data_IF_807873276602
#
_entry.id   IF_807873276602
#
_cell.length_a   1.000
_cell.length_b   1.000
_cell.length_c   1.000
_cell.angle_alpha   90.00
_cell.angle_beta   90.00
_cell.angle_gamma   90.00
#
_symmetry.space_group_name_H-M   'P 1'
#
loop_
_entity.id
_entity.type
_entity.pdbx_description
1 polymer ?
#
# COMPACT_ATOMS: atom_id res chain seq x y z
N UNK A 1 40.72 -3.78 47.74
CA UNK A 1 41.08 -5.37 47.30
C UNK A 1 42.87 -4.87 47.89
N UNK A 2 43.71 -3.56 47.89
CA UNK A 2 44.79 -3.57 47.94
C UNK A 2 45.44 -3.74 49.17
N UNK A 3 44.27 -3.00 50.58
CA UNK A 3 44.22 -3.29 51.66
C UNK A 3 44.53 -4.52 51.89
N UNK A 4 43.87 -5.54 51.68
CA UNK A 4 44.00 -6.52 51.87
C UNK A 4 45.38 -8.07 51.38
N UNK A 5 45.81 -6.93 49.99
CA UNK A 5 46.80 -7.77 49.13
C UNK A 5 48.32 -7.05 50.16
N UNK A 6 48.07 -6.01 50.59
CA UNK A 6 48.96 -5.35 51.56
C UNK A 6 49.11 -6.43 52.98
N UNK A 7 47.81 -6.42 53.46
CA UNK A 7 48.10 -6.83 54.99
C UNK A 7 48.48 -8.22 54.37
N UNK A 8 48.27 -9.05 53.32
CA UNK A 8 48.59 -10.64 52.57
C UNK A 8 50.38 -10.57 52.55
N UNK A 9 51.11 -9.38 52.19
CA UNK A 9 52.00 -9.20 51.56
C UNK A 9 53.12 -9.27 53.03
N UNK A 10 52.50 -8.27 53.63
CA UNK A 10 53.19 -8.09 55.24
C UNK A 10 53.38 -9.47 56.49
N UNK A 11 52.13 -9.92 56.23
CA UNK A 11 51.67 -11.80 56.83
C UNK A 11 52.59 -12.56 56.39
N UNK A 12 52.87 -12.67 55.04
CA UNK A 12 53.68 -13.62 54.31
C UNK A 12 54.86 -13.10 54.76
N UNK A 13 55.76 -12.00 54.82
CA UNK A 13 57.13 -11.37 54.80
C UNK A 13 57.40 -11.53 56.48
N UNK A 14 56.18 -11.50 57.22
CA UNK A 14 56.66 -11.58 58.65
C UNK A 14 56.37 -13.45 59.12
N UNK A 15 55.78 -14.29 58.76
CA UNK A 15 55.64 -15.60 58.86
C UNK A 15 56.97 -16.20 58.57
N UNK A 16 57.10 -15.59 57.01
CA UNK A 16 58.81 -16.23 56.49
C UNK A 16 60.19 -15.38 57.83
N UNK A 17 60.06 -14.34 57.97
CA UNK A 17 61.07 -13.64 59.23
C UNK A 17 60.84 -14.73 60.20
N UNK A 18 60.15 -15.22 60.98
CA UNK A 18 59.50 -15.92 62.40
C UNK A 18 60.41 -16.91 62.12
N UNK A 19 59.87 -17.94 60.67
CA UNK A 19 60.39 -19.26 60.85
C UNK A 19 61.55 -19.48 60.58
N UNK A 20 62.42 -18.52 60.12
CA UNK A 20 64.17 -18.46 59.91
C UNK A 20 64.63 -17.86 61.50
N UNK A 21 64.05 -17.23 62.35
CA UNK A 21 64.76 -17.05 63.51
C UNK A 21 64.58 -17.82 65.04
N UNK A 22 62.88 -18.38 64.70
CA UNK A 22 62.28 -19.20 65.84
C UNK A 22 63.35 -20.63 66.03
N UNK A 23 63.16 -21.23 64.87
CA UNK A 23 63.61 -22.93 64.95
C UNK A 23 65.21 -23.41 65.98
N UNK A 24 65.31 -22.41 65.71
CA UNK A 24 67.29 -22.33 66.45
C UNK A 24 66.24 -22.13 68.13
N UNK A 25 65.65 -20.80 68.21
CA UNK A 25 65.50 -20.29 69.64
C UNK A 25 64.41 -21.59 70.44
N UNK A 26 64.02 -22.43 69.40
CA UNK A 26 62.43 -23.08 69.91
C UNK A 26 63.29 -24.37 71.04
N UNK A 27 64.66 -24.72 70.75
CA UNK A 27 65.06 -26.00 70.92
C UNK A 27 66.03 -25.21 72.07
N UNK A 28 66.71 -24.12 72.36
CA UNK A 28 67.56 -23.46 73.54
C UNK A 28 66.66 -23.01 74.41
N UNK A 29 65.19 -22.34 74.32
CA UNK A 29 64.23 -21.94 74.75
C UNK A 29 62.76 -23.00 75.90
N UNK A 30 63.29 -24.08 74.98
CA UNK A 30 61.84 -24.84 76.02
C UNK A 30 62.29 -25.27 77.05
N UNK A 31 61.71 -25.24 78.36
CA UNK A 31 62.15 -25.83 79.90
C UNK A 31 61.88 -26.98 79.80
N UNK A 32 61.12 -27.79 78.79
CA UNK A 32 60.85 -29.45 79.18
C UNK A 32 60.26 -29.83 77.58
N UNK A 33 60.67 -31.17 77.71
CA UNK A 33 59.98 -32.19 76.07
C UNK A 33 59.06 -31.38 76.07
N UNK A 34 57.57 -31.54 77.35
CA UNK A 34 56.80 -30.94 76.81
C UNK A 34 56.12 -29.77 76.22
N UNK A 35 57.15 -29.10 76.83
CA UNK A 35 57.23 -27.34 76.50
C UNK A 35 57.92 -27.50 74.66
N UNK A 36 58.26 -28.09 74.66
CA UNK A 36 58.69 -27.83 73.02
C UNK A 36 57.92 -28.74 72.02
N UNK A 37 57.07 -29.51 72.73
CA UNK A 37 56.20 -30.40 72.03
C UNK A 37 55.11 -29.44 71.61
N UNK A 38 55.14 -28.74 72.79
CA UNK A 38 53.54 -27.53 72.85
C UNK A 38 53.49 -26.81 71.61
N UNK A 39 55.03 -25.96 72.31
CA UNK A 39 55.49 -25.20 71.11
C UNK A 39 55.40 -25.22 69.42
N UNK A 40 56.09 -26.81 69.43
CA UNK A 40 55.66 -26.86 67.84
C UNK A 40 54.32 -27.23 67.55
N UNK A 41 53.30 -27.85 68.08
CA UNK A 41 51.98 -27.97 68.21
C UNK A 41 50.90 -26.74 67.77
N UNK A 42 51.73 -25.70 68.24
CA UNK A 42 51.46 -24.05 68.23
C UNK A 42 51.68 -23.63 66.94
N UNK A 43 53.01 -23.73 66.68
CA UNK A 43 53.36 -23.26 65.41
C UNK A 43 52.66 -23.90 63.90
N UNK A 44 52.97 -24.97 64.30
CA UNK A 44 52.15 -25.73 62.83
C UNK A 44 50.56 -25.74 62.97
N UNK A 45 49.98 -25.67 64.02
CA UNK A 45 48.62 -24.83 64.35
C UNK A 45 48.67 -23.05 63.43
N UNK A 46 49.14 -22.64 63.76
CA UNK A 46 48.95 -21.67 62.88
C UNK A 46 49.73 -21.69 61.87
N UNK A 47 50.97 -22.52 61.19
CA UNK A 47 50.93 -22.86 59.67
C UNK A 47 49.87 -22.94 58.78
N UNK A 48 49.01 -24.25 59.29
CA UNK A 48 47.50 -24.78 58.85
C UNK A 48 47.14 -23.16 58.63
N UNK A 49 46.51 -22.74 59.72
CA UNK A 49 45.08 -21.29 59.52
C UNK A 49 45.79 -20.77 58.70
N UNK A 50 47.03 -19.86 58.62
CA UNK A 50 47.61 -18.77 57.79
C UNK A 50 47.57 -19.60 56.59
N UNK A 51 47.95 -20.95 56.04
CA UNK A 51 47.83 -21.56 54.56
C UNK A 51 46.31 -21.31 54.65
N UNK A 52 45.39 -22.02 54.86
CA UNK A 52 43.81 -21.87 55.03
C UNK A 52 43.48 -20.17 54.59
N UNK A 53 43.55 -19.71 55.13
CA UNK A 53 43.68 -17.86 54.98
C UNK A 53 44.36 -17.73 54.15
N UNK A 54 44.90 -17.75 53.44
CA UNK A 54 45.60 -17.31 52.05
C UNK A 54 45.17 -18.32 50.83
N UNK A 55 44.77 -19.24 50.79
CA UNK A 55 43.88 -20.01 50.06
C UNK A 55 42.18 -19.58 49.98
N UNK A 56 41.87 -18.76 51.16
CA UNK A 56 40.31 -18.51 50.98
C UNK A 56 40.24 -16.89 50.77
N UNK A 57 41.40 -16.14 50.79
CA UNK A 57 41.87 -14.86 49.86
C UNK A 57 41.98 -14.82 48.97
N UNK A 58 43.04 -16.03 48.16
CA UNK A 58 43.31 -16.02 46.97
C UNK A 58 41.95 -16.82 46.26
N UNK A 59 40.77 -17.48 46.59
CA UNK A 59 39.53 -17.95 46.55
C UNK A 59 38.73 -16.43 45.99
N UNK A 60 38.70 -15.81 46.83
CA UNK A 60 38.15 -14.51 47.07
C UNK A 60 39.07 -13.33 45.87
N UNK A 61 39.64 -13.46 45.85
CA UNK A 61 40.19 -12.40 44.58
C UNK A 61 40.08 -13.07 43.45
N UNK A 62 39.57 -14.17 43.27
CA UNK A 62 39.25 -14.60 41.60
C UNK A 62 37.86 -14.49 41.71
N UNK A 63 37.12 -14.46 42.38
CA UNK A 63 35.66 -14.89 42.64
C UNK A 63 35.03 -13.14 42.28
N UNK A 64 36.27 -12.33 43.17
CA UNK A 64 35.86 -10.98 42.88
C UNK A 64 35.97 -10.72 41.14
N UNK A 65 37.37 -10.85 41.03
CA UNK A 65 37.60 -10.93 39.28
C UNK A 65 36.37 -11.32 38.47
N UNK A 66 35.98 -12.56 38.58
CA UNK A 66 35.44 -13.11 38.12
C UNK A 66 33.89 -12.20 37.69
N UNK A 67 33.44 -12.18 39.01
CA UNK A 67 31.94 -11.40 39.15
C UNK A 67 32.30 -9.76 38.81
N UNK A 68 33.49 -9.10 38.69
CA UNK A 68 33.84 -7.86 38.04
C UNK A 68 33.73 -7.61 36.64
N UNK A 69 34.41 -8.90 35.87
CA UNK A 69 34.30 -8.99 34.86
C UNK A 69 33.60 -9.08 34.10
N UNK A 70 32.31 -10.31 34.65
CA UNK A 70 30.68 -10.35 34.33
C UNK A 70 30.01 -9.40 34.30
N UNK A 71 30.30 -8.39 35.50
CA UNK A 71 29.72 -7.29 35.40
C UNK A 71 29.68 -6.49 34.50
N UNK A 72 31.24 -5.92 34.11
CA UNK A 72 31.36 -5.21 32.86
C UNK A 72 30.67 -5.67 31.22
N UNK A 73 30.78 -7.36 31.23
CA UNK A 73 30.26 -7.74 30.25
C UNK A 73 28.79 -7.96 30.14
N UNK A 74 27.89 -7.75 31.26
CA UNK A 74 26.76 -7.46 31.38
C UNK A 74 26.21 -6.01 31.29
N UNK A 75 27.06 -5.50 31.95
CA UNK A 75 26.79 -3.17 31.09
C UNK A 75 26.89 -3.14 29.89
N UNK A 76 28.20 -3.94 28.94
CA UNK A 76 28.13 -3.60 27.56
C UNK A 76 26.91 -4.57 26.92
N UNK A 77 26.61 -5.59 27.37
CA UNK A 77 24.94 -6.06 26.69
C UNK A 77 23.88 -5.41 27.16
N UNK A 78 23.81 -4.69 27.95
CA UNK A 78 22.64 -3.73 28.51
C UNK A 78 22.54 -2.36 27.38
N UNK A 79 23.99 -1.66 27.41
CA UNK A 79 23.91 -0.94 26.36
C UNK A 79 23.78 -1.03 25.04
N UNK A 80 24.51 -2.15 24.29
CA UNK A 80 24.05 -2.94 22.83
C UNK A 80 22.32 -3.07 22.76
N UNK A 81 22.07 -3.82 24.08
CA UNK A 81 20.26 -3.85 24.17
C UNK A 81 19.27 -2.52 23.88
N UNK A 82 19.89 -1.35 24.58
CA UNK A 82 19.09 -0.09 25.16
C UNK A 82 19.22 0.38 23.17
N UNK A 83 20.37 0.41 22.66
CA UNK A 83 20.75 0.63 21.09
C UNK A 83 19.85 -0.02 20.37
N UNK A 84 19.77 -1.14 20.49
CA UNK A 84 19.36 -1.82 19.36
C UNK A 84 17.70 -1.16 19.84
N UNK A 85 16.78 -1.31 21.32
CA UNK A 85 15.70 -0.86 21.71
C UNK A 85 15.09 -0.02 21.16
N UNK A 86 16.28 0.94 21.05
CA UNK A 86 15.84 2.17 20.25
C UNK A 86 16.15 2.52 18.72
N UNK A 87 16.70 1.41 17.91
CA UNK A 87 16.67 1.00 16.94
C UNK A 87 15.46 0.73 16.27
N UNK A 88 15.05 -0.28 17.27
CA UNK A 88 13.90 -0.78 16.77
C UNK A 88 12.49 -0.02 17.23
N UNK A 89 12.40 0.92 18.31
CA UNK A 89 11.52 1.93 17.98
C UNK A 89 11.09 2.77 17.20
N UNK A 90 12.34 3.43 16.82
CA UNK A 90 12.16 4.35 15.33
C UNK A 90 12.12 3.61 14.11
N UNK A 91 12.38 2.48 14.21
CA UNK A 91 11.82 1.57 12.68
C UNK A 91 10.30 1.65 12.98
N UNK A 92 9.67 1.12 13.83
CA UNK A 92 8.53 0.59 14.65
C UNK A 92 7.63 2.02 14.37
N UNK A 93 8.13 3.21 14.44
CA UNK A 93 7.62 4.38 14.17
C UNK A 93 7.80 4.88 12.79
N UNK A 94 8.13 4.32 12.01
CA UNK A 94 8.54 4.69 10.74
C UNK A 94 7.84 3.20 10.06
N UNK A 95 7.26 2.61 10.22
CA UNK A 95 6.36 1.77 10.02
C UNK A 95 4.83 1.28 9.97
N UNK A 96 4.50 2.19 11.22
CA UNK A 96 3.32 2.54 11.88
C UNK A 96 2.43 3.92 10.87
N UNK A 97 3.63 4.62 10.64
CA UNK A 97 3.40 6.15 10.02
C UNK A 97 3.11 5.76 8.45
N UNK A 98 4.11 4.55 7.59
CA UNK A 98 3.85 4.09 6.53
C UNK A 98 2.82 3.50 6.34
N UNK A 99 1.75 2.70 7.38
CA UNK A 99 0.90 1.81 7.10
C UNK A 99 -0.33 3.04 7.14
N UNK A 100 -0.01 4.16 7.95
CA UNK A 100 -1.03 4.82 8.09
C UNK A 100 -1.50 5.94 6.50
N UNK A 101 -0.13 5.88 5.97
CA UNK A 101 0.13 6.45 4.23
C UNK A 101 -0.76 5.49 3.80
N UNK A 102 -0.39 4.53 3.10
CA UNK A 102 -0.56 3.51 2.59
C UNK A 102 -1.95 3.23 2.58
N UNK A 103 -2.93 2.77 4.03
CA UNK A 103 -4.19 3.29 4.22
C UNK A 103 -5.54 4.08 3.61
N UNK A 104 -4.36 5.24 4.16
CA UNK A 104 -5.33 6.29 3.94
C UNK A 104 -5.43 6.82 2.58
N UNK A 105 -4.18 6.10 1.58
CA UNK A 105 -4.52 6.39 0.23
C UNK A 105 -4.92 4.97 -0.56
N UNK A 106 -5.05 4.14 0.31
CA UNK A 106 -6.32 2.85 -0.56
C UNK A 106 -7.18 3.27 -0.13
N UNK A 107 -8.01 3.19 0.89
CA UNK A 107 -9.24 4.10 1.28
C UNK A 107 -9.64 5.72 0.71
N UNK A 108 -8.97 6.53 0.28
CA UNK A 108 -9.40 7.59 -0.72
C UNK A 108 -9.76 7.11 -2.36
N UNK A 109 -8.44 6.19 -2.34
CA UNK A 109 -8.59 5.16 -3.88
C UNK A 109 -9.90 4.62 -3.78
N UNK A 110 -9.91 3.55 -3.19
CA UNK A 110 -11.46 2.85 -2.44
C UNK A 110 -12.55 3.63 -2.79
N UNK A 111 -12.82 4.59 -2.43
CA UNK A 111 -13.94 5.78 -2.17
C UNK A 111 -13.92 6.68 -3.49
N UNK A 112 -13.17 6.42 -4.11
CA UNK A 112 -13.07 7.06 -5.60
C UNK A 112 -13.42 6.02 -6.30
N UNK A 113 -12.95 4.96 -6.34
CA UNK A 113 -13.62 3.82 -7.50
C UNK A 113 -14.85 3.25 -6.91
N UNK A 114 -15.83 3.48 -6.02
CA UNK A 114 -17.00 3.36 -5.67
C UNK A 114 -17.88 4.43 -6.25
N UNK A 115 -16.69 5.55 -6.08
CA UNK A 115 -17.52 6.55 -6.60
C UNK A 115 -18.07 6.83 -8.41
N UNK A 116 -16.90 6.19 -8.50
CA UNK A 116 -16.65 5.70 -10.32
C UNK A 116 -17.88 4.47 -10.88
N UNK A 117 -17.80 3.61 -10.00
CA UNK A 117 -18.83 2.79 -10.10
C UNK A 117 -19.97 2.97 -10.23
N UNK A 118 -20.56 3.70 -8.83
CA UNK A 118 -21.74 4.24 -9.12
C UNK A 118 -22.72 4.90 -10.27
N UNK A 119 -21.65 5.91 -10.62
CA UNK A 119 -21.78 7.22 -11.49
C UNK A 119 -22.15 6.03 -12.92
N UNK A 120 -20.66 4.80 -13.24
CA UNK A 120 -20.70 4.16 -14.27
C UNK A 120 -22.38 3.05 -14.59
N UNK A 121 -22.62 2.63 -13.33
CA UNK A 121 -24.11 1.90 -12.69
C UNK A 121 -25.45 2.72 -13.02
N UNK A 122 -25.39 4.07 -12.75
CA UNK A 122 -26.61 4.96 -13.09
C UNK A 122 -26.18 5.60 -14.75
N UNK A 123 -25.27 5.78 -15.39
CA UNK A 123 -25.23 5.46 -16.80
C UNK A 123 -25.51 5.05 -17.57
N UNK A 124 -25.35 3.39 -17.07
CA UNK A 124 -25.97 2.29 -17.46
C UNK A 124 -27.48 2.11 -17.30
N UNK A 125 -28.01 2.22 -15.97
CA UNK A 125 -29.33 2.34 -16.05
C UNK A 125 -30.25 3.28 -16.73
N UNK A 126 -29.32 4.68 -17.36
CA UNK A 126 -29.70 5.43 -17.90
C UNK A 126 -29.79 5.13 -19.17
N UNK A 127 -28.80 4.68 -19.95
CA UNK A 127 -29.10 4.51 -21.43
C UNK A 127 -29.81 2.92 -21.72
N UNK A 128 -29.50 2.05 -20.86
CA UNK A 128 -30.64 0.97 -20.92
C UNK A 128 -32.07 1.31 -21.15
N UNK A 129 -32.79 2.75 -20.15
CA UNK A 129 -33.94 3.05 -19.88
C UNK A 129 -34.48 4.19 -21.04
N UNK A 130 -33.52 4.36 -21.66
CA UNK A 130 -34.12 5.59 -22.92
C UNK A 130 -33.71 4.53 -24.32
N UNK A 131 -33.31 4.08 -24.06
CA UNK A 131 -33.68 2.62 -25.57
C UNK A 131 -34.73 2.14 -25.33
N UNK A 132 -34.77 1.47 -24.04
CA UNK A 132 -36.25 0.94 -23.87
C UNK A 132 -37.29 1.99 -23.88
N UNK A 133 -37.53 3.05 -24.15
CA UNK A 133 -38.64 4.39 -24.45
C UNK A 133 -39.00 4.92 -23.77
N UNK A 134 -38.14 4.72 -21.88
CA UNK A 134 -38.64 5.18 -21.10
C UNK A 134 -38.42 6.89 -20.59
N UNK A 135 -37.23 6.72 -21.25
CA UNK A 135 -37.44 8.81 -21.47
C UNK A 135 -38.19 9.81 -21.97
N UNK A 136 -38.78 10.65 -21.20
CA UNK A 136 -39.48 12.01 -21.63
C UNK A 136 -38.65 12.62 -22.87
N UNK A 137 -39.66 12.56 -24.13
CA UNK A 137 -39.18 12.88 -25.20
C UNK A 137 -40.30 13.92 -26.07
N UNK A 138 -39.64 15.29 -26.24
CA UNK A 138 -40.57 16.09 -27.31
C UNK A 138 -39.87 15.88 -29.16
N UNK A 139 -40.90 15.65 -29.71
CA UNK A 139 -40.67 15.65 -31.46
C UNK A 139 -39.81 17.47 -31.74
N UNK A 140 -39.13 17.42 -32.38
CA UNK A 140 -38.55 18.67 -33.00
C UNK A 140 -39.17 19.13 -34.46
N UNK A 141 -38.70 18.48 -35.41
CA UNK A 141 -39.13 17.91 -36.30
C UNK A 141 -38.29 17.36 -37.51
N UNK A 142 -38.44 17.15 -39.02
CA UNK A 142 -36.83 16.47 -39.94
C UNK A 142 -35.97 17.33 -39.82
N UNK A 143 -34.85 16.87 -39.83
CA UNK A 143 -33.23 16.98 -39.76
C UNK A 143 -32.66 16.32 -41.34
N UNK A 144 -32.04 17.61 -41.67
CA UNK A 144 -31.10 17.30 -43.02
C UNK A 144 -29.77 16.75 -42.47
N UNK A 145 -29.08 15.61 -43.00
CA UNK A 145 -28.02 15.16 -42.85
C UNK A 145 -26.96 16.14 -42.70
N UNK A 146 -25.53 16.08 -41.94
CA UNK A 146 -25.03 17.36 -41.06
C UNK A 146 -25.42 18.17 -40.67
N UNK A 147 -26.60 18.55 -40.23
CA UNK A 147 -27.66 19.24 -39.73
C UNK A 147 -26.85 19.21 -37.95
N UNK A 148 -26.59 20.46 -36.98
CA UNK A 148 -26.20 20.27 -35.99
C UNK A 148 -27.91 20.50 -34.80
N UNK A 149 -27.63 19.68 -34.16
CA UNK A 149 -29.06 18.79 -33.29
C UNK A 149 -28.66 19.20 -31.93
N UNK A 150 -27.56 19.38 -31.45
CA UNK A 150 -27.06 19.40 -29.83
C UNK A 150 -25.19 19.64 -29.92
N UNK A 151 -24.56 20.11 -28.84
CA UNK A 151 -23.67 20.00 -28.40
C UNK A 151 -22.99 18.86 -27.39
N UNK A 152 -22.17 18.67 -27.67
CA UNK A 152 -21.14 17.24 -26.39
C UNK A 152 -20.55 18.64 -25.26
N UNK A 153 -21.84 18.28 -23.80
CA UNK A 153 -21.00 18.74 -22.73
C UNK A 153 -19.89 18.88 -22.47
N UNK A 154 -19.45 19.87 -21.76
CA UNK A 154 -18.00 20.27 -21.32
C UNK A 154 -18.04 19.90 -19.77
N UNK A 155 -17.29 19.66 -19.17
CA UNK A 155 -16.73 18.61 -17.75
C UNK A 155 -17.88 17.61 -17.59
N UNK A 156 -17.85 16.91 -16.33
CA UNK A 156 -18.52 16.33 -15.98
C UNK A 156 -19.78 16.17 -16.26
N UNK A 157 -20.69 15.44 -16.51
CA UNK A 157 -22.61 15.65 -16.43
C UNK A 157 -23.15 14.60 -15.61
N UNK A 158 -24.30 14.20 -15.38
CA UNK A 158 -25.28 13.34 -14.89
C UNK A 158 -24.72 11.78 -15.26
N UNK A 159 -23.89 11.48 -14.38
CA UNK A 159 -23.74 9.84 -13.85
C UNK A 159 -22.71 9.87 -14.74
N UNK A 160 -21.63 10.70 -15.48
CA UNK A 160 -20.29 10.83 -16.26
C UNK A 160 -19.22 11.28 -14.90
N UNK A 161 -17.84 11.15 -15.49
CA UNK A 161 -16.91 11.71 -14.88
C UNK A 161 -16.19 12.83 -16.40
N UNK A 162 -16.50 13.08 -17.02
CA UNK A 162 -15.93 14.01 -17.89
C UNK A 162 -16.36 13.77 -19.25
N UNK A 163 -16.59 15.45 -20.18
CA UNK A 163 -16.24 15.75 -21.91
C UNK A 163 -16.44 14.36 -22.27
N UNK A 164 -17.56 13.75 -22.62
CA UNK A 164 -17.52 12.79 -24.22
C UNK A 164 -18.98 12.21 -24.62
N UNK A 165 -19.05 11.78 -25.53
CA UNK A 165 -19.73 11.61 -26.19
C UNK A 165 -20.22 10.11 -26.57
N UNK A 166 -21.42 9.92 -25.74
CA UNK A 166 -22.28 8.40 -26.27
C UNK A 166 -23.25 8.53 -27.55
N UNK A 167 -22.82 7.62 -28.26
CA UNK A 167 -23.86 7.64 -30.05
C UNK A 167 -24.47 5.99 -29.65
N UNK A 168 -25.02 5.92 -30.35
CA UNK A 168 -25.94 4.70 -29.83
C UNK A 168 -27.27 4.04 -31.10
N UNK A 169 -26.85 2.98 -31.45
CA UNK A 169 -27.58 2.50 -33.00
C UNK A 169 -29.05 1.43 -32.61
N UNK A 170 -29.87 1.79 -32.57
CA UNK A 170 -31.20 0.67 -31.95
C UNK A 170 -31.80 0.56 -33.66
N UNK A 171 -32.30 -0.58 -33.91
CA UNK A 171 -33.53 -0.90 -34.94
C UNK A 171 -34.08 -1.82 -33.84
N UNK A 172 -35.59 -1.92 -34.20
CA UNK A 172 -36.55 -2.75 -33.63
C UNK A 172 -35.99 -3.23 -32.06
N UNK A 173 -35.11 -2.20 -31.32
CA UNK A 173 -35.23 -2.54 -29.92
C UNK A 173 -33.59 -3.36 -30.15
N UNK A 174 -33.20 -3.85 -31.00
CA UNK A 174 -31.98 -4.91 -31.06
C UNK A 174 -30.53 -3.28 -30.95
N UNK A 175 -29.32 -3.46 -31.01
CA UNK A 175 -28.38 -2.97 -31.10
C UNK A 175 -27.59 -3.24 -31.90
N UNK A 176 -27.26 -2.01 -33.24
CA UNK A 176 -26.13 -2.69 -34.02
C UNK A 176 -24.54 -2.01 -33.48
N UNK A 177 -24.08 -2.63 -34.68
CA UNK A 177 -22.42 -2.11 -35.05
C UNK A 177 -22.17 -0.75 -35.48
N UNK A 178 -21.69 0.09 -35.43
CA UNK A 178 -21.89 1.24 -35.95
C UNK A 178 -20.77 1.95 -36.85
N UNK A 179 -19.87 1.11 -36.44
CA UNK A 179 -18.50 0.72 -37.36
C UNK A 179 -18.84 0.51 -38.64
N UNK A 180 -20.40 -0.54 -38.80
CA UNK A 180 -20.62 -1.01 -40.22
C UNK A 180 -21.45 0.21 -40.84
N UNK A 181 -21.66 0.97 -40.64
CA UNK A 181 -22.44 2.19 -40.93
C UNK A 181 -21.66 3.92 -41.50
N UNK A 182 -21.00 3.97 -40.26
CA UNK A 182 -19.67 4.95 -40.01
C UNK A 182 -18.68 4.97 -41.33
N UNK A 183 -18.46 6.33 -42.27
CA UNK A 183 -17.27 5.82 -42.75
C UNK A 183 -15.81 6.52 -41.87
N UNK A 184 -14.67 6.22 -43.09
CA UNK A 184 -13.32 6.44 -41.95
C UNK A 184 -13.22 7.77 -41.76
N UNK A 185 -12.77 7.98 -40.57
CA UNK A 185 -12.41 9.44 -40.09
C UNK A 185 -11.05 9.20 -39.64
N UNK A 186 -10.39 10.59 -39.58
CA UNK A 186 -8.84 10.13 -38.49
C UNK A 186 -9.22 9.94 -37.07
N UNK A 187 -8.82 9.34 -36.04
CA UNK A 187 -8.76 8.78 -35.40
C UNK A 187 -7.50 8.97 -34.04
N UNK A 188 -7.33 8.99 -32.72
CA UNK A 188 -6.98 8.30 -31.74
C UNK A 188 -7.32 7.20 -30.89
N UNK A 189 -6.54 6.06 -30.92
CA UNK A 189 -7.34 5.20 -30.17
C UNK A 189 -6.89 5.21 -28.62
N UNK A 190 -8.14 5.22 -27.89
CA UNK A 190 -7.19 5.82 -26.29
C UNK A 190 -8.44 4.88 -25.68
N UNK A 191 -8.56 3.61 -25.99
CA UNK A 191 -9.59 2.57 -25.08
C UNK A 191 -9.01 1.63 -24.70
N UNK A 192 -7.50 1.71 -25.54
CA UNK A 192 -6.25 0.60 -24.56
C UNK A 192 -5.84 1.48 -23.08
N UNK A 193 -4.70 0.54 -22.86
CA UNK A 193 -3.86 0.87 -21.86
C UNK A 193 -3.38 2.24 -21.96
N UNK A 194 -2.89 2.86 -23.12
CA UNK A 194 -2.89 4.18 -23.03
C UNK A 194 -3.15 4.75 -24.69
N UNK A 195 -3.14 5.92 -25.00
CA UNK A 195 -3.45 6.68 -26.30
C UNK A 195 -2.41 6.05 -27.54
N UNK A 196 -3.21 4.96 -28.41
CA UNK A 196 -2.42 4.61 -29.10
C UNK A 196 -1.59 3.06 -28.78
N UNK A 197 -1.97 2.09 -27.79
CA UNK A 197 -1.58 0.83 -27.66
C UNK A 197 -2.38 0.02 -27.85
N UNK A 198 -1.47 -1.04 -28.48
CA UNK A 198 -1.66 -1.91 -29.50
C UNK A 198 -2.96 -3.31 -28.73
N UNK A 199 -3.68 -3.03 -27.29
CA UNK A 199 -4.46 -3.64 -26.93
C UNK A 199 -5.80 -2.45 -26.84
N UNK A 200 -5.95 -1.56 -27.12
CA UNK A 200 -7.24 -0.98 -27.58
C UNK A 200 -7.92 -1.67 -28.46
N UNK A 201 -9.11 -1.17 -28.38
CA UNK A 201 -10.16 -1.75 -29.01
C UNK A 201 -10.29 -1.43 -30.64
N UNK A 202 -10.58 -2.64 -31.20
CA UNK A 202 -10.28 -2.96 -33.09
C UNK A 202 -11.71 -1.20 -33.25
N UNK A 203 -10.68 -0.82 -34.31
CA UNK A 203 -11.52 0.50 -34.98
C UNK A 203 -11.79 0.36 -36.32
N UNK A 204 -12.69 0.18 -36.76
CA UNK A 204 -13.44 -0.68 -37.93
C UNK A 204 -14.14 0.23 -39.21
N UNK A 205 -14.07 1.25 -39.42
CA UNK A 205 -15.75 1.97 -39.74
C UNK A 205 -15.61 1.37 -41.44
N UNK A 206 -16.68 1.04 -41.88
CA UNK A 206 -16.94 0.56 -43.15
C UNK A 206 -18.18 1.14 -44.06
N UNK A 207 -18.81 1.86 -43.57
CA UNK A 207 -20.20 1.97 -43.98
C UNK A 207 -19.80 3.84 -44.98
N UNK A 208 -20.75 4.69 -44.78
CA UNK A 208 -20.95 6.03 -45.53
C UNK A 208 -21.45 7.02 -44.96
N UNK A 209 -21.86 6.67 -43.59
CA UNK A 209 -22.61 7.66 -42.32
C UNK A 209 -21.26 8.71 -42.02
N UNK A 210 -21.68 10.17 -42.07
CA UNK A 210 -20.83 11.22 -41.09
C UNK A 210 -20.92 10.96 -39.62
N UNK A 211 -19.59 11.09 -39.59
CA UNK A 211 -19.45 11.38 -37.46
C UNK A 211 -19.75 12.63 -37.06
N UNK A 212 -20.50 12.28 -36.07
CA UNK A 212 -21.34 13.21 -34.77
C UNK A 212 -20.19 14.42 -34.79
N UNK A 213 -18.86 14.15 -34.58
CA UNK A 213 -17.58 15.08 -34.37
C UNK A 213 -16.59 15.17 -35.53
N UNK A 214 -16.62 16.01 -35.35
CA UNK A 214 -15.27 16.60 -36.09
C UNK A 214 -14.02 15.62 -35.94
N UNK A 215 -13.42 15.69 -37.46
CA UNK A 215 -11.98 15.07 -37.61
C UNK A 215 -11.04 15.91 -36.94
N UNK A 216 -9.90 15.50 -35.44
CA UNK A 216 -9.57 14.20 -35.19
C UNK A 216 -10.47 13.78 -33.88
N UNK A 217 -11.05 13.10 -34.00
CA UNK A 217 -11.58 12.32 -32.71
C UNK A 217 -10.79 11.00 -32.03
N UNK A 218 -11.21 11.04 -30.78
CA UNK A 218 -10.59 9.99 -29.11
C UNK A 218 -11.62 9.31 -29.74
N UNK A 219 -11.30 8.01 -29.61
CA UNK A 219 -12.22 6.69 -29.23
C UNK A 219 -11.54 6.48 -27.68
N UNK A 220 -12.22 6.37 -26.83
CA UNK A 220 -12.44 6.03 -25.50
C UNK A 220 -12.89 4.82 -24.81
N UNK A 221 -13.99 4.34 -26.05
CA UNK A 221 -14.35 2.91 -26.11
C UNK A 221 -14.82 2.56 -27.85
N UNK A 222 -15.10 1.28 -27.98
CA UNK A 222 -15.02 0.82 -29.09
C UNK A 222 -16.63 -0.05 -29.18
N UNK A 223 -16.69 -0.91 -30.36
CA UNK A 223 -17.96 -1.69 -30.17
C UNK A 223 -17.93 -2.94 -29.16
N UNK A 224 -18.55 -3.55 -27.97
CA UNK A 224 -19.02 -4.90 -27.68
C UNK A 224 -18.04 -5.28 -26.86
N UNK A 225 -17.45 -6.40 -26.87
CA UNK A 225 -16.46 -6.81 -25.62
C UNK A 225 -15.03 -6.13 -25.72
N UNK A 226 -14.81 -4.98 -25.12
CA UNK A 226 -14.57 -3.90 -25.02
C UNK A 226 -12.92 -3.79 -24.29
N UNK A 227 -11.61 -3.70 -24.44
CA UNK A 227 -10.51 -3.84 -23.20
C UNK A 227 -11.23 -3.16 -22.54
N UNK A 228 -11.87 -2.22 -21.78
CA UNK A 228 -12.31 -1.79 -20.67
C UNK A 228 -13.41 -2.93 -20.56
N UNK A 229 -14.34 -3.61 -21.21
CA UNK A 229 -14.91 -4.64 -20.56
C UNK A 229 -13.92 -6.07 -19.53
N UNK A 230 -12.72 -6.04 -20.98
CA UNK A 230 -12.03 -7.14 -20.13
C UNK A 230 -10.47 -6.93 -19.05
N UNK A 231 -10.22 -5.53 -18.71
CA UNK A 231 -9.23 -5.43 -18.34
C UNK A 231 -10.30 -4.76 -16.92
N UNK A 232 -10.96 -4.52 -16.70
CA UNK A 232 -11.53 -3.58 -15.57
C UNK A 232 -13.06 -4.29 -15.11
N UNK A 233 -13.63 -3.85 -13.27
CA UNK A 233 -14.54 -4.67 -13.30
C UNK A 233 -15.91 -4.63 -13.99
N UNK A 234 -16.16 -4.10 -14.97
CA UNK A 234 -17.39 -3.52 -15.75
C UNK A 234 -17.43 -4.60 -17.11
N UNK A 235 -17.35 -6.26 -16.15
CA UNK A 235 -17.90 -7.13 -17.55
C UNK A 235 -19.05 -7.48 -17.67
N UNK A 236 -19.70 -6.59 -17.88
CA UNK A 236 -20.96 -6.72 -18.57
C UNK A 236 -21.77 -5.25 -19.24
N UNK A 237 -22.17 -5.09 -20.25
CA UNK A 237 -23.05 -3.85 -20.80
C UNK A 237 -22.02 -3.03 -21.52
N UNK A 238 -22.01 -2.71 -22.74
CA UNK A 238 -22.04 -1.40 -23.33
C UNK A 238 -21.55 -1.12 -24.77
N UNK A 239 -22.29 -0.57 -25.58
CA UNK A 239 -22.21 -1.18 -27.13
C UNK A 239 -23.10 -0.03 -28.13
N UNK A 240 -23.29 -0.24 -28.71
CA UNK A 240 -23.94 0.48 -30.06
C UNK A 240 -23.56 2.02 -30.70
N UNK A 241 -23.70 2.70 -32.30
CA UNK A 241 -23.75 4.38 -32.53
C UNK A 241 -24.96 4.81 -33.87
N UNK A 242 -24.65 5.45 -34.64
CA UNK A 242 -25.70 6.48 -35.21
C UNK A 242 -25.11 7.04 -36.87
N UNK A 243 -27.01 7.45 -37.40
CA UNK A 243 -26.79 8.16 -38.82
C UNK A 243 -27.46 9.90 -38.33
N UNK A 244 -29.16 9.86 -39.76
CA UNK A 244 -29.63 10.92 -39.98
C UNK A 244 -31.27 10.65 -40.02
N UNK A 245 -32.06 11.75 -39.22
CA UNK A 245 -33.63 11.59 -39.77
C UNK A 245 -34.98 12.60 -39.16
N UNK A 246 -35.64 12.06 -38.56
CA UNK A 246 -36.20 12.39 -37.73
C UNK A 246 -36.07 12.74 -35.98
N UNK A 247 -35.74 14.13 -35.62
CA UNK A 247 -35.49 14.59 -34.37
C UNK A 247 -36.11 14.76 -33.07
N UNK A 248 -35.88 14.32 -31.84
CA UNK A 248 -36.60 14.43 -31.02
C UNK A 248 -35.64 14.90 -29.79
N UNK A 249 -35.61 15.37 -29.05
CA UNK A 249 -35.17 15.66 -27.65
C UNK A 249 -35.70 15.35 -26.46
N UNK A 250 -34.78 14.53 -25.90
CA UNK A 250 -34.98 13.59 -24.40
C UNK A 250 -34.09 13.99 -23.49
N UNK A 251 -35.21 13.48 -22.47
CA UNK A 251 -34.61 13.81 -20.76
C UNK A 251 -34.51 12.00 -20.04
N UNK A 252 -34.12 12.35 -19.36
CA UNK A 252 -34.37 10.83 -18.20
C UNK A 252 -33.68 10.86 -17.24
N UNK A 253 -34.35 10.94 -15.71
CA UNK A 253 -33.97 10.87 -15.11
C UNK A 253 -34.28 9.71 -14.13
N UNK A 254 -33.09 8.99 -14.05
CA UNK A 254 -32.55 7.71 -13.45
C UNK A 254 -32.61 7.70 -11.76
N UNK A 255 -32.55 6.90 -10.49
CA UNK A 255 -32.59 6.88 -9.60
C UNK A 255 -31.38 7.86 -8.63
N UNK A 256 -30.45 8.00 -9.53
CA UNK A 256 -29.68 9.38 -9.34
C UNK A 256 -30.75 10.62 -9.08
N UNK A 257 -31.53 11.20 -9.22
CA UNK A 257 -32.53 12.31 -9.64
C UNK A 257 -31.86 12.91 -10.66
N UNK A 258 -30.57 13.06 -11.34
CA UNK A 258 -29.70 13.54 -12.67
C UNK A 258 -30.82 13.59 -13.76
N UNK A 259 -31.06 14.36 -14.18
CA UNK A 259 -31.98 14.41 -15.32
C UNK A 259 -30.90 14.57 -16.75
N UNK A 260 -30.38 13.07 -17.19
CA UNK A 260 -29.99 12.79 -18.48
C UNK A 260 -30.22 13.76 -19.59
N UNK A 261 -29.81 14.60 -20.00
CA UNK A 261 -30.49 15.15 -21.67
C UNK A 261 -29.53 14.26 -22.74
N UNK A 262 -30.65 14.09 -23.82
CA UNK A 262 -30.06 13.40 -24.76
C UNK A 262 -30.88 13.95 -26.53
N UNK A 263 -30.24 13.36 -27.57
CA UNK A 263 -31.18 13.21 -28.73
C UNK A 263 -31.38 11.66 -29.24
N UNK A 264 -32.50 12.05 -29.65
CA UNK A 264 -32.99 10.46 -30.25
C UNK A 264 -33.13 11.15 -31.70
N UNK A 265 -32.26 10.26 -32.76
CA UNK A 265 -32.81 10.88 -33.94
C UNK A 265 -33.74 9.19 -34.69
N UNK A 266 -34.85 9.12 -35.51
CA UNK A 266 -35.35 8.02 -36.13
C UNK A 266 -35.49 8.59 -37.44
N UNK A 267 -34.71 7.56 -38.19
CA UNK A 267 -34.26 7.31 -39.59
C UNK A 267 -35.62 6.28 -40.22
N UNK A 268 -36.26 7.52 -41.38
CA UNK A 268 -37.38 7.15 -42.28
C UNK A 268 -36.75 5.85 -43.37
N UNK A 269 -35.61 6.07 -43.51
CA UNK A 269 -35.09 4.41 -43.79
C UNK A 269 -34.79 3.16 -43.46
N UNK A 270 -35.28 2.35 -42.82
CA UNK A 270 -35.72 0.88 -42.42
C UNK A 270 -35.96 0.77 -40.94
N UNK A 271 -36.15 2.16 -40.13
CA UNK A 271 -36.33 1.94 -38.78
C UNK A 271 -35.32 1.89 -37.57
N UNK A 272 -34.53 2.85 -38.21
CA UNK A 272 -33.17 2.72 -37.20
C UNK A 272 -33.42 3.82 -36.30
N UNK A 273 -33.50 3.78 -35.41
CA UNK A 273 -33.45 4.72 -34.43
C UNK A 273 -32.13 4.68 -33.49
N UNK A 274 -31.95 6.18 -32.80
CA UNK A 274 -30.53 6.39 -32.60
C UNK A 274 -30.06 7.50 -31.94
N UNK A 275 -29.37 7.61 -30.47
CA UNK A 275 -29.20 8.45 -29.78
C UNK A 275 -27.75 8.69 -29.55
N UNK A 276 -27.73 10.18 -28.82
CA UNK A 276 -26.70 11.06 -28.95
C UNK A 276 -26.69 11.66 -26.77
N UNK A 277 -26.13 11.17 -26.06
CA UNK A 277 -26.22 11.04 -24.86
C UNK A 277 -24.82 11.96 -24.20
N UNK A 278 -25.23 13.02 -22.90
CA UNK A 278 -24.16 13.59 -22.45
C UNK A 278 -24.27 14.86 -23.20
N UNK A 279 -25.45 15.36 -24.21
CA UNK A 279 -24.97 16.48 -24.95
C UNK A 279 -26.34 17.61 -24.14
N UNK A 280 -25.87 18.76 -24.50
CA UNK A 280 -26.96 19.64 -24.26
C UNK A 280 -27.36 20.71 -25.61
N UNK A 281 -28.72 21.05 -25.41
CA UNK A 281 -29.29 21.45 -26.26
C UNK A 281 -28.40 22.98 -26.81
N UNK A 282 -28.88 23.53 -28.02
CA UNK A 282 -28.93 24.71 -28.39
C UNK A 282 -30.49 25.90 -28.41
#
# INVERSE_FOLDING_TARGET
>A
MDQLAEIYIARVKESYRRYRTDRMNLVFSSKSLGDFMGKMKYLSTIKAKDQLILTELERSRVDYGEKKDAKIIKQQEVEKLKTRLVAQKVDLDRQQLEKKRVLSETQNNEKKFQEMLSKARAELEAIQNIIAGKGTETEVGDISAGQAIAKVIDGPSCNSSGSHLHFIVAKDKDIYSPFTYLKGIEYENCSGSSCGSDDGDSFNPSGSWEWPLSSRIKMMQGFGVTWAVRNTWVRSIYNFHVQAGKLYRGSYSGRSGCALRYVRVHHNDGGIDTYYLHVNYF
#
